data_IF_515098719101
#
_entry.id   IF_515098719101
#
_cell.length_a   1.000
_cell.length_b   1.000
_cell.length_c   1.000
_cell.angle_alpha   90.00
_cell.angle_beta   90.00
_cell.angle_gamma   90.00
#
_symmetry.space_group_name_H-M   'P 1'
#
loop_
_entity.id
_entity.type
_entity.pdbx_description
1 polymer ?
#
# COMPACT_ATOMS: atom_id res chain seq x y z
N UNK A 1 7.55 -6.60 -0.14
CA UNK A 1 7.40 -5.34 0.94
C UNK A 1 7.76 -5.66 2.18
N UNK A 2 8.21 -4.55 3.30
CA UNK A 2 8.41 -4.60 3.93
C UNK A 2 7.26 -4.72 5.04
N UNK A 3 7.29 -5.36 6.62
CA UNK A 3 6.44 -5.00 7.36
C UNK A 3 5.30 -3.69 7.25
N UNK A 4 4.53 -3.33 7.64
CA UNK A 4 3.76 -2.06 8.05
C UNK A 4 4.56 -1.32 9.08
N UNK A 5 5.63 -0.15 8.35
CA UNK A 5 7.00 0.29 8.98
C UNK A 5 6.40 1.28 9.90
N UNK A 6 4.95 2.19 9.34
CA UNK A 6 4.41 3.29 10.02
C UNK A 6 3.32 3.49 9.78
N UNK A 7 2.32 3.27 11.03
CA UNK A 7 1.11 4.07 10.90
C UNK A 7 0.65 5.32 11.27
N UNK A 8 -0.21 6.36 10.57
CA UNK A 8 -0.46 7.44 11.07
C UNK A 8 -2.12 8.19 11.49
N UNK A 9 -2.71 6.12 11.48
CA UNK A 9 -4.20 6.17 11.33
C UNK A 9 -4.17 5.78 13.03
N UNK A 10 -3.24 5.12 13.60
CA UNK A 10 -3.67 4.98 15.08
C UNK A 10 -4.70 3.31 15.08
N UNK A 11 -4.15 2.41 14.05
CA UNK A 11 -5.11 1.01 13.64
C UNK A 11 -4.54 0.20 15.29
N UNK A 12 -5.58 -0.36 15.35
CA UNK A 12 -5.66 -1.65 16.40
C UNK A 12 -4.74 -2.96 16.17
N UNK A 13 -4.04 -3.29 16.87
CA UNK A 13 -3.05 -4.18 16.43
C UNK A 13 -3.46 -5.29 16.16
N UNK A 14 -4.91 -5.79 16.07
CA UNK A 14 -5.80 -6.69 15.13
C UNK A 14 -5.90 -6.51 13.40
N UNK A 15 -6.40 -4.77 13.41
CA UNK A 15 -6.30 -4.18 12.41
C UNK A 15 -5.01 -4.20 11.13
N UNK A 16 -3.95 -3.78 12.12
CA UNK A 16 -2.30 -4.06 11.60
C UNK A 16 -1.97 -5.42 11.04
N UNK A 17 -2.34 -6.44 11.95
CA UNK A 17 -1.73 -8.00 11.51
C UNK A 17 -2.70 -8.20 10.45
N UNK A 18 -4.30 -7.80 10.11
CA UNK A 18 -5.01 -8.40 9.16
C UNK A 18 -4.14 -7.61 7.81
N UNK A 19 -4.21 -6.67 8.08
CA UNK A 19 -3.62 -5.59 7.11
C UNK A 19 -2.32 -5.79 6.47
N UNK A 20 -0.92 -6.33 7.41
CA UNK A 20 0.35 -7.20 6.97
C UNK A 20 -0.26 -8.37 6.35
N UNK A 21 -1.04 -9.32 6.88
CA UNK A 21 -1.56 -10.12 6.14
C UNK A 21 -1.42 -10.09 5.08
N UNK A 22 -2.85 -9.23 4.23
CA UNK A 22 -2.96 -9.02 3.20
C UNK A 22 -1.86 -8.48 2.41
N UNK A 23 -1.15 -7.68 2.58
CA UNK A 23 0.11 -6.67 2.04
C UNK A 23 1.46 -7.72 1.87
N UNK A 24 1.41 -8.61 2.87
CA UNK A 24 2.62 -9.81 2.44
C UNK A 24 2.64 -10.05 1.16
N UNK A 25 2.35 -10.35 0.54
CA UNK A 25 2.23 -11.12 -0.78
C UNK A 25 2.32 -10.06 -1.88
N UNK A 26 2.46 -8.69 -1.93
CA UNK A 26 3.02 -7.43 -2.48
C UNK A 26 4.75 -7.29 -2.55
N UNK A 27 5.06 -7.94 -3.20
CA UNK A 27 6.06 -8.21 -3.48
C UNK A 27 7.30 -6.88 -4.35
N UNK A 28 6.17 -6.58 -5.34
CA UNK A 28 6.98 -5.63 -6.55
C UNK A 28 5.53 -4.75 -6.93
N UNK A 29 5.87 -3.62 -7.16
CA UNK A 29 4.73 -2.61 -7.75
C UNK A 29 3.36 -3.56 -8.82
N UNK A 30 3.71 -4.07 -9.93
CA UNK A 30 3.04 -4.92 -10.58
C UNK A 30 2.01 -6.01 -9.61
N UNK A 31 2.32 -6.09 -7.81
CA UNK A 31 1.42 -6.82 -7.43
C UNK A 31 0.53 -5.70 -6.79
N UNK A 32 1.48 -4.47 -5.95
CA UNK A 32 0.36 -3.77 -5.33
C UNK A 32 -0.93 -2.83 -6.94
N UNK A 33 0.00 -2.75 -8.21
CA UNK A 33 -1.32 -2.34 -8.97
C UNK A 33 -2.18 -3.63 -9.21
N UNK A 34 -2.26 -4.28 -9.36
CA UNK A 34 -3.11 -6.03 -9.60
C UNK A 34 -3.84 -5.79 -8.10
N UNK A 35 -3.15 -6.11 -6.80
CA UNK A 35 -4.10 -5.55 -6.11
C UNK A 35 -5.32 -4.41 -5.95
N UNK A 36 -5.00 -3.64 -6.42
CA UNK A 36 -5.67 -2.56 -5.62
C UNK A 36 -6.76 -2.71 -7.28
N UNK A 37 -6.62 -2.65 -8.20
CA UNK A 37 -7.65 -3.03 -9.31
C UNK A 37 -7.96 -4.33 -9.34
N UNK A 38 -8.25 -5.29 -8.32
CA UNK A 38 -8.97 -6.57 -8.05
C UNK A 38 -9.81 -6.03 -7.12
N UNK A 39 -10.11 -4.99 -6.46
CA UNK A 39 -11.35 -4.08 -5.59
C UNK A 39 -12.33 -3.96 -6.32
N UNK A 40 -13.50 -3.65 -5.43
CA UNK A 40 -14.99 -3.18 -6.17
C UNK A 40 -15.49 -1.98 -5.75
N UNK A 41 -14.80 -0.70 -5.48
CA UNK A 41 -14.56 -0.41 -7.04
C UNK A 41 -13.34 -0.72 -6.88
N UNK A 42 -12.43 -0.41 -8.34
CA UNK A 42 -10.82 -0.51 -8.49
C UNK A 42 -10.30 0.75 -7.31
N UNK A 43 -9.00 0.25 -6.84
CA UNK A 43 -8.73 1.36 -6.28
C UNK A 43 -7.67 1.36 -7.54
N UNK A 44 -7.59 2.72 -7.54
CA UNK A 44 -6.40 3.22 -8.55
C UNK A 44 -5.19 3.95 -8.07
N UNK A 45 -4.09 3.89 -8.44
CA UNK A 45 -2.62 4.52 -7.64
C UNK A 45 -3.25 5.91 -8.01
N UNK A 46 -3.33 6.43 -6.94
CA UNK A 46 -3.33 8.00 -6.54
C UNK A 46 -1.89 8.87 -7.23
N UNK A 47 -1.54 8.79 -6.70
CA UNK A 47 0.17 9.44 -6.77
C UNK A 47 1.15 8.45 -6.85
N UNK A 48 2.33 8.65 -7.88
CA UNK A 48 3.65 8.06 -7.90
C UNK A 48 4.40 9.43 -7.32
N UNK A 49 5.59 9.03 -6.38
CA UNK A 49 6.06 10.29 -6.17
C UNK A 49 7.47 9.53 -5.84
N UNK A 50 8.48 10.48 -6.78
CA UNK A 50 9.92 9.97 -7.23
C UNK A 50 10.89 9.93 -6.28
N UNK A 51 10.89 9.26 -5.47
CA UNK A 51 12.52 9.78 -4.51
C UNK A 51 13.70 9.53 -5.09
N UNK A 52 14.14 8.61 -6.13
CA UNK A 52 15.11 8.73 -6.48
C UNK A 52 14.85 8.27 -7.85
N UNK A 53 16.15 7.75 -8.67
CA UNK A 53 16.36 7.69 -9.95
C UNK A 53 16.25 5.64 -10.11
N UNK A 54 15.69 5.16 -8.72
CA UNK A 54 15.66 3.90 -8.71
C UNK A 54 14.50 3.65 -7.75
N UNK A 55 13.76 4.42 -6.91
CA UNK A 55 12.84 4.24 -6.11
C UNK A 55 11.43 5.54 -5.98
N UNK A 56 10.66 4.64 -5.93
CA UNK A 56 9.43 4.98 -6.05
C UNK A 56 8.25 5.19 -4.94
N UNK A 57 7.65 5.89 -4.18
CA UNK A 57 6.63 6.05 -3.51
C UNK A 57 5.20 5.66 -4.56
N UNK A 58 4.53 4.61 -3.99
CA UNK A 58 3.32 4.60 -4.26
C UNK A 58 2.42 4.63 -3.41
N UNK A 59 1.62 5.44 -3.87
CA UNK A 59 -0.02 6.20 -2.86
C UNK A 59 -1.43 5.70 -3.63
N UNK A 60 -1.67 4.00 -2.82
CA UNK A 60 -3.30 4.04 -2.89
C UNK A 60 -3.83 4.16 -2.21
N UNK A 61 -5.35 4.77 -2.64
CA UNK A 61 -6.56 4.59 -1.19
C UNK A 61 -6.90 3.49 -0.93
N UNK A 62 -7.18 4.01 0.72
CA UNK A 62 -7.61 2.67 1.28
C UNK A 62 -8.62 3.39 2.16
N UNK A 63 -9.18 2.31 2.83
CA UNK A 63 -10.49 2.03 4.07
C UNK A 63 -10.81 3.66 4.45
N UNK A 64 -11.97 4.06 4.55
CA UNK A 64 -12.30 5.54 4.93
C UNK A 64 -11.68 6.92 4.76
N UNK A 65 -11.09 6.93 3.67
CA UNK A 65 -9.97 8.45 2.89
C UNK A 65 -8.66 8.10 3.46
N UNK A 66 -8.37 7.05 4.09
CA UNK A 66 -7.10 6.76 4.33
C UNK A 66 -6.31 6.02 3.39
N UNK A 67 -4.98 6.35 3.24
CA UNK A 67 -3.66 5.44 2.17
C UNK A 67 -2.48 5.01 2.62
N UNK A 68 -2.75 3.94 1.64
CA UNK A 68 -1.13 2.99 1.92
C UNK A 68 -0.27 3.69 0.97
N UNK A 69 1.21 4.00 1.45
CA UNK A 69 2.29 4.20 0.81
C UNK A 69 3.11 3.24 0.66
N UNK A 70 3.70 2.78 -0.60
CA UNK A 70 4.39 1.82 -0.70
C UNK A 70 5.39 2.00 -1.43
N UNK A 71 6.61 1.29 -0.58
CA UNK A 71 7.98 2.13 -0.83
C UNK A 71 8.50 0.50 -2.20
N UNK A 72 8.65 1.20 -3.42
CA UNK A 72 9.15 0.57 -4.22
C UNK A 72 10.24 0.68 -5.01
N UNK A 73 10.91 -0.36 -5.37
CA UNK A 73 12.20 -0.05 -6.20
C UNK A 73 11.93 -0.76 -7.39
#
# INVERSE_FOLDING_TARGET
>A
MAPLTHDRRGLSQDQRDALERELAPLTLLQDVVRWGFSDTPPRDVTEVVVQDEFTHDVVVPWKDGSYLVFDTT
#
